data_IF_374811273969
#
_entry.id   IF_374811273969
#
_cell.length_a   1.000
_cell.length_b   1.000
_cell.length_c   1.000
_cell.angle_alpha   90.00
_cell.angle_beta   90.00
_cell.angle_gamma   90.00
#
_symmetry.space_group_name_H-M   'P 1'
#
loop_
_entity.id
_entity.type
_entity.pdbx_description
1 polymer ?
#
# COMPACT_ATOMS: atom_id res chain seq x y z
N UNK A 1 -5.85 -2.63 10.45
CA UNK A 1 -6.86 -1.80 11.81
C UNK A 1 -6.05 -2.31 13.30
N UNK A 2 -5.77 -1.05 13.81
CA UNK A 2 -5.25 -1.01 14.93
C UNK A 2 -5.93 -1.33 16.56
N UNK A 3 -6.09 -2.20 16.91
CA UNK A 3 -7.00 -2.72 17.96
C UNK A 3 -5.99 -3.06 19.54
N UNK A 4 -6.57 -2.58 20.67
CA UNK A 4 -6.27 -2.51 22.00
C UNK A 4 -6.68 -3.79 22.89
N UNK A 5 -6.41 -4.12 23.78
CA UNK A 5 -7.18 -4.91 24.81
C UNK A 5 -8.51 -4.83 25.16
N UNK A 6 -9.43 -6.12 24.99
CA UNK A 6 -10.65 -6.66 24.91
C UNK A 6 -11.04 -6.28 23.44
N UNK A 7 -10.65 -5.97 22.38
CA UNK A 7 -10.41 -5.77 20.89
C UNK A 7 -11.37 -4.54 20.77
N UNK A 8 -10.92 -3.83 21.23
CA UNK A 8 -11.61 -2.20 21.15
C UNK A 8 -11.01 -1.86 19.94
N UNK A 9 -11.24 -0.92 18.82
CA UNK A 9 -11.16 -0.63 17.71
C UNK A 9 -10.47 0.52 18.21
N UNK A 10 -9.08 0.98 18.18
CA UNK A 10 -8.32 2.50 18.45
C UNK A 10 -8.31 3.07 17.46
N UNK A 11 -7.82 2.53 16.17
CA UNK A 11 -7.65 3.34 14.58
C UNK A 11 -7.40 2.47 13.59
N UNK A 12 -8.44 3.37 12.31
CA UNK A 12 -8.39 2.18 11.12
C UNK A 12 -7.45 3.09 10.08
N UNK A 13 -7.41 2.52 8.99
CA UNK A 13 -6.82 3.00 8.07
C UNK A 13 -7.13 2.26 6.79
N UNK A 14 -8.21 2.90 5.55
CA UNK A 14 -8.84 2.49 4.53
C UNK A 14 -8.04 3.15 3.27
N UNK A 15 -6.98 2.66 2.19
CA UNK A 15 -6.56 3.22 1.16
C UNK A 15 -6.79 1.82 -0.11
N UNK A 16 -6.50 2.18 -1.31
CA UNK A 16 -7.00 1.92 -2.39
C UNK A 16 -5.21 2.04 -3.00
N UNK A 17 -5.34 1.67 -4.36
CA UNK A 17 -4.12 1.57 -5.33
C UNK A 17 -4.52 1.68 -6.44
N UNK A 18 -4.21 3.23 -6.96
CA UNK A 18 -4.52 3.75 -8.29
C UNK A 18 -2.98 4.00 -9.07
N UNK A 19 -3.26 4.28 -10.78
CA UNK A 19 -2.28 4.94 -11.81
C UNK A 19 -2.27 3.64 -12.32
N UNK A 20 -1.28 3.75 -13.15
CA UNK A 20 -1.07 3.00 -14.71
C UNK A 20 0.30 2.78 -14.62
N UNK A 21 1.07 1.62 -15.20
CA UNK A 21 2.40 0.96 -15.35
C UNK A 21 3.45 1.58 -14.08
N UNK A 22 4.54 2.38 -14.68
CA UNK A 22 5.28 2.57 -13.45
C UNK A 22 4.59 3.89 -12.54
N UNK A 23 3.24 4.57 -12.85
CA UNK A 23 3.07 5.48 -11.82
C UNK A 23 1.77 5.40 -11.11
N UNK A 24 2.26 4.03 -11.07
CA UNK A 24 1.36 3.53 -10.00
C UNK A 24 1.42 4.00 -8.33
N UNK A 25 0.74 4.70 -7.58
CA UNK A 25 0.91 5.12 -5.93
C UNK A 25 -0.72 4.76 -4.96
N UNK A 26 -0.10 4.56 -4.05
CA UNK A 26 -1.14 4.69 -2.73
C UNK A 26 -1.74 5.50 -2.62
N UNK A 27 -3.52 5.45 -2.43
CA UNK A 27 -4.21 6.63 -2.44
C UNK A 27 -4.75 6.64 -1.27
N UNK A 28 -4.59 6.98 -0.02
CA UNK A 28 -5.74 7.03 1.36
C UNK A 28 -6.87 7.59 0.77
N UNK A 29 -7.84 6.37 1.26
CA UNK A 29 -9.40 7.33 1.40
C UNK A 29 -9.33 7.48 2.59
N UNK A 30 -9.29 7.10 4.03
CA UNK A 30 -9.73 7.63 5.53
C UNK A 30 -8.42 6.89 6.14
N UNK A 31 -8.36 7.59 6.78
CA UNK A 31 -7.47 7.46 8.20
C UNK A 31 -8.32 7.97 9.52
N UNK A 32 -8.26 7.04 10.24
CA UNK A 32 -9.43 7.44 11.54
C UNK A 32 -8.77 7.10 13.02
N UNK A 33 -8.46 7.98 13.85
CA UNK A 33 -7.95 6.92 15.07
C UNK A 33 -9.26 7.98 16.69
N UNK A 34 -9.71 6.91 16.83
CA UNK A 34 -10.26 7.50 18.15
C UNK A 34 -9.73 8.19 19.21
N UNK A 35 -10.28 9.31 19.65
CA UNK A 35 -9.96 10.60 20.86
C UNK A 35 -9.04 9.71 21.30
N UNK A 36 -9.75 9.15 22.62
CA UNK A 36 -8.81 8.45 23.51
C UNK A 36 -7.51 7.99 23.27
N UNK A 37 -7.09 7.56 21.62
CA UNK A 37 -6.01 6.47 21.52
C UNK A 37 -5.28 7.79 20.55
N UNK A 38 -5.17 9.19 20.81
CA UNK A 38 -4.76 10.17 19.85
C UNK A 38 -3.17 10.18 20.54
N UNK A 39 -2.25 10.86 19.54
CA UNK A 39 -0.97 10.80 20.08
C UNK A 39 0.23 9.92 20.31
N UNK A 40 -0.19 8.77 20.79
CA UNK A 40 0.33 7.26 20.50
C UNK A 40 0.92 7.26 19.02
N UNK A 41 0.90 7.79 17.89
CA UNK A 41 1.56 7.75 17.12
C UNK A 41 0.72 6.39 16.38
N UNK A 42 -0.74 5.82 16.25
CA UNK A 42 -1.45 5.11 15.90
C UNK A 42 -1.48 5.39 13.93
N UNK A 43 -2.13 7.08 13.75
CA UNK A 43 -1.88 6.82 12.86
C UNK A 43 -0.48 7.15 11.55
N UNK A 44 0.60 7.17 12.04
CA UNK A 44 1.69 6.92 11.32
C UNK A 44 2.16 5.80 11.42
N UNK A 45 1.82 4.47 11.77
CA UNK A 45 2.15 3.19 11.95
C UNK A 45 1.43 2.88 10.81
N UNK A 46 0.08 3.16 10.60
CA UNK A 46 -1.23 2.76 9.80
C UNK A 46 -0.37 2.87 8.51
N UNK A 47 -0.03 4.69 8.82
CA UNK A 47 0.29 4.79 7.08
C UNK A 47 1.46 4.36 6.68
N UNK A 48 2.64 3.65 7.43
CA UNK A 48 3.56 3.09 6.78
C UNK A 48 3.28 1.56 6.62
N UNK A 49 1.95 1.11 6.86
CA UNK A 49 1.20 -0.31 6.77
C UNK A 49 0.91 -0.50 5.36
N UNK A 50 0.10 0.88 5.12
CA UNK A 50 -0.35 1.31 4.12
C UNK A 50 0.53 1.47 2.52
N UNK A 51 1.47 2.28 2.64
CA UNK A 51 2.75 2.53 2.16
C UNK A 51 3.45 1.14 1.73
N UNK A 52 3.89 0.25 2.57
CA UNK A 52 4.61 -0.89 2.52
C UNK A 52 3.66 -1.90 1.87
N UNK A 53 2.19 -1.96 2.13
CA UNK A 53 1.18 -2.92 1.57
C UNK A 53 1.10 -2.16 -0.03
N UNK A 54 1.07 -0.90 -0.49
CA UNK A 54 0.93 -0.49 -2.05
C UNK A 54 2.23 -0.92 -3.15
N UNK A 55 3.41 -0.52 -2.20
CA UNK A 55 4.31 -1.00 -2.59
C UNK A 55 4.69 -2.22 -3.20
N UNK A 56 4.75 -2.63 -2.13
CA UNK A 56 4.40 -4.59 -2.55
C UNK A 56 3.47 -5.34 -3.33
N UNK A 57 2.34 -4.79 -3.05
CA UNK A 57 1.26 -4.53 -4.12
C UNK A 57 1.54 -4.31 -6.15
N UNK A 58 1.86 -3.41 -5.99
CA UNK A 58 2.74 -2.95 -6.89
C UNK A 58 4.07 -3.88 -7.77
N UNK A 59 4.85 -4.45 -7.01
CA UNK A 59 5.96 -5.28 -7.53
C UNK A 59 5.65 -6.49 -7.60
N UNK A 60 4.37 -7.01 -7.23
CA UNK A 60 3.94 -8.48 -7.48
C UNK A 60 3.20 -8.27 -8.89
N UNK A 61 2.44 -6.70 -8.76
CA UNK A 61 1.78 -6.48 -10.50
C UNK A 61 2.48 -6.40 -11.88
N UNK A 62 3.96 -6.02 -11.35
CA UNK A 62 5.18 -5.38 -12.84
C UNK A 62 4.81 -7.09 -13.43
N UNK A 63 4.93 -6.47 -14.84
CA UNK A 63 4.55 -7.42 -16.11
C UNK A 63 5.98 -8.50 -15.70
N UNK A 64 5.80 -9.79 -15.98
CA UNK A 64 7.26 -10.55 -16.33
C UNK A 64 7.64 -9.47 -16.94
N UNK A 65 9.20 -9.91 -17.25
CA UNK A 65 10.34 -9.41 -17.94
C UNK A 65 9.58 -9.87 -19.72
N UNK A 66 9.25 -9.41 -20.61
CA UNK A 66 8.86 -10.54 -21.95
C UNK A 66 10.04 -10.34 -22.08
N UNK A 67 10.63 -11.68 -22.30
CA UNK A 67 11.73 -12.05 -22.74
C UNK A 67 11.89 -11.31 -24.26
N UNK A 68 13.08 -10.28 -24.07
CA UNK A 68 13.44 -9.53 -25.37
C UNK A 68 13.28 -10.07 -26.65
N UNK A 69 12.49 -9.56 -26.88
CA UNK A 69 12.65 -10.31 -28.75
C UNK A 69 13.96 -10.25 -29.44
N UNK A 70 14.72 -11.62 -29.04
CA UNK A 70 15.73 -11.83 -29.86
C UNK A 70 15.12 -11.83 -31.46
N UNK A 71 15.89 -10.33 -32.03
CA UNK A 71 15.73 -10.38 -33.03
C UNK A 71 16.96 -10.17 -33.45
N UNK A 72 17.28 -11.87 -33.51
CA UNK A 72 18.31 -12.95 -34.49
C UNK A 72 18.06 -12.21 -35.70
N UNK A 73 19.31 -12.14 -36.60
CA UNK A 73 19.51 -11.28 -37.85
C UNK A 73 18.86 -12.06 -39.07
N UNK A 74 18.44 -11.75 -40.04
CA UNK A 74 18.86 -12.01 -41.39
C UNK A 74 19.05 -11.01 -42.11
N UNK A 75 20.06 -10.89 -43.00
CA UNK A 75 20.10 -9.99 -44.06
C UNK A 75 19.69 -8.55 -43.98
#
# INVERSE_FOLDING_TARGET
>A
VAEGPGQQIMAYILGKAEGKGELWHGHVTAVTVAPDFRRQHLAQKLMHILEHVTDKGHAALKPRPTAKATRAGTE
#
